data_IF_712496058843
#
_entry.id   IF_712496058843
#
_cell.length_a   1.000
_cell.length_b   1.000
_cell.length_c   1.000
_cell.angle_alpha   90.00
_cell.angle_beta   90.00
_cell.angle_gamma   90.00
#
_symmetry.space_group_name_H-M   'P 1'
#
loop_
_entity.id
_entity.type
_entity.pdbx_description
1 polymer ?
#
# COMPACT_ATOMS: atom_id res chain seq x y z
N UNK A 1 47.47 -14.96 -28.93
CA UNK A 1 46.96 -13.77 -28.09
C UNK A 1 45.85 -13.20 -28.26
N UNK A 2 44.49 -13.22 -27.45
CA UNK A 2 43.61 -12.45 -28.04
C UNK A 2 42.52 -12.27 -26.23
N UNK A 3 42.89 -12.03 -25.23
CA UNK A 3 42.37 -11.72 -23.89
C UNK A 3 42.45 -9.96 -23.41
N UNK A 4 42.94 -8.85 -24.76
CA UNK A 4 43.04 -7.86 -24.68
C UNK A 4 41.75 -7.05 -25.08
N UNK A 5 41.64 -8.53 -26.55
CA UNK A 5 40.32 -7.36 -27.54
C UNK A 5 39.06 -8.47 -26.83
N UNK A 6 38.79 -9.06 -26.19
CA UNK A 6 37.94 -9.68 -25.92
C UNK A 6 36.96 -9.15 -24.59
N UNK A 7 37.99 -8.51 -23.37
CA UNK A 7 37.80 -7.70 -22.46
C UNK A 7 37.55 -6.82 -22.77
N UNK A 8 37.79 -5.64 -24.61
CA UNK A 8 37.35 -4.56 -24.79
C UNK A 8 36.29 -4.78 -25.44
N UNK A 9 35.60 -5.92 -25.82
CA UNK A 9 34.48 -6.23 -26.42
C UNK A 9 33.40 -6.53 -25.71
N UNK A 10 33.48 -7.26 -24.56
CA UNK A 10 32.86 -7.12 -23.12
C UNK A 10 32.22 -6.28 -22.46
N UNK A 11 33.22 -5.04 -22.41
CA UNK A 11 33.20 -3.41 -22.37
C UNK A 11 31.80 -2.77 -23.04
N UNK A 12 32.19 -3.16 -24.51
CA UNK A 12 31.70 -2.61 -25.46
C UNK A 12 29.58 -2.91 -25.90
N UNK A 13 29.77 -3.91 -25.71
CA UNK A 13 28.36 -4.78 -25.18
C UNK A 13 27.07 -4.33 -24.52
N UNK A 14 27.69 -4.02 -23.01
CA UNK A 14 26.33 -3.04 -22.14
C UNK A 14 25.95 -1.91 -22.39
N UNK A 15 27.16 -1.07 -22.91
CA UNK A 15 26.63 0.33 -23.23
C UNK A 15 25.47 0.39 -23.98
N UNK A 16 25.81 -0.43 -25.40
CA UNK A 16 25.27 -0.44 -26.14
C UNK A 16 23.88 -1.26 -26.10
N UNK A 17 23.35 -2.15 -25.50
CA UNK A 17 22.09 -3.17 -24.52
C UNK A 17 21.48 -1.64 -23.99
N UNK A 18 22.03 -0.61 -22.93
CA UNK A 18 21.59 0.12 -22.19
C UNK A 18 21.11 1.15 -22.87
N UNK A 19 21.35 1.44 -24.21
CA UNK A 19 20.69 2.43 -25.01
C UNK A 19 19.59 1.98 -25.67
N UNK A 20 18.95 0.57 -26.17
CA UNK A 20 18.29 0.26 -26.79
C UNK A 20 17.30 -0.25 -25.90
N UNK A 21 17.25 -0.32 -24.61
CA UNK A 21 16.31 -0.97 -24.11
C UNK A 21 14.90 -0.07 -24.09
N UNK A 22 13.65 0.03 -24.68
CA UNK A 22 12.49 0.52 -24.38
C UNK A 22 12.12 1.15 -23.42
N UNK A 23 12.62 2.48 -23.36
CA UNK A 23 11.77 3.67 -21.82
C UNK A 23 10.39 2.38 -21.53
N UNK A 24 10.22 1.98 -20.83
CA UNK A 24 8.84 1.76 -20.39
C UNK A 24 7.93 3.12 -20.43
N UNK A 25 7.25 3.36 -20.96
CA UNK A 25 6.40 4.41 -20.77
C UNK A 25 5.52 4.41 -19.88
N UNK A 26 5.62 3.57 -18.38
CA UNK A 26 5.27 3.67 -17.21
C UNK A 26 4.22 4.97 -17.27
N UNK A 27 2.53 4.95 -17.38
CA UNK A 27 1.37 5.53 -17.38
C UNK A 27 1.77 6.18 -16.12
N UNK A 28 1.26 7.45 -15.54
CA UNK A 28 0.99 8.02 -14.18
C UNK A 28 -0.04 7.40 -13.81
N UNK A 29 -0.12 6.92 -12.52
CA UNK A 29 -1.14 6.83 -11.97
C UNK A 29 -2.49 8.01 -11.80
N UNK A 30 -3.60 7.66 -11.66
CA UNK A 30 -5.07 8.69 -12.12
C UNK A 30 -4.32 9.79 -10.49
N UNK A 31 -4.88 11.05 -10.59
CA UNK A 31 -4.96 11.74 -9.23
C UNK A 31 -6.36 11.69 -8.80
N UNK A 32 -5.99 11.01 -7.40
CA UNK A 32 -7.18 10.51 -6.78
C UNK A 32 -6.74 11.09 -4.93
N UNK A 33 -7.56 11.02 -4.21
CA UNK A 33 -8.35 11.22 -2.83
C UNK A 33 -9.24 10.04 -2.75
N UNK A 34 -8.43 9.82 -1.50
CA UNK A 34 -9.47 8.89 -0.23
C UNK A 34 -10.62 10.45 0.12
N UNK A 35 -11.55 9.87 -0.42
CA UNK A 35 -13.31 10.92 0.39
C UNK A 35 -13.67 10.03 1.54
N UNK A 36 -13.36 8.84 1.60
CA UNK A 36 -14.27 8.20 2.73
C UNK A 36 -13.48 6.42 3.17
N UNK A 37 -13.85 6.70 4.56
CA UNK A 37 -13.43 5.36 4.95
C UNK A 37 -14.43 4.91 5.59
N UNK A 38 -15.07 3.98 6.01
CA UNK A 38 -16.40 3.04 6.26
C UNK A 38 -16.17 2.00 7.20
N UNK A 39 -16.82 1.68 8.40
CA UNK A 39 -15.99 0.43 9.03
C UNK A 39 -17.66 -0.51 9.20
N UNK A 40 -17.52 -1.18 8.81
CA UNK A 40 -18.22 -2.66 8.72
C UNK A 40 -18.03 -3.50 10.03
N UNK A 41 -19.19 -3.29 10.94
CA UNK A 41 -19.12 -4.52 11.44
C UNK A 41 -20.21 -5.34 11.53
N UNK A 42 -20.09 -6.58 10.90
CA UNK A 42 -20.89 -7.72 10.81
C UNK A 42 -22.02 -8.21 12.54
N UNK A 43 -23.05 -8.66 11.62
CA UNK A 43 -24.31 -8.64 12.51
C UNK A 43 -23.54 -9.78 13.86
N UNK A 44 -22.75 -11.35 13.40
CA UNK A 44 -22.28 -11.65 14.16
C UNK A 44 -20.33 -11.68 14.35
N UNK A 45 -20.36 -10.62 15.35
CA UNK A 45 -18.99 -9.98 15.58
C UNK A 45 -18.11 -11.47 16.09
N UNK A 46 -16.99 -11.55 15.44
CA UNK A 46 -15.83 -12.72 15.93
C UNK A 46 -15.48 -12.03 17.16
N UNK A 47 -15.38 -12.23 18.30
CA UNK A 47 -14.84 -12.38 19.56
C UNK A 47 -13.53 -12.90 20.19
N UNK A 48 -13.01 -13.93 19.01
CA UNK A 48 -11.18 -13.94 19.33
C UNK A 48 -10.87 -13.03 19.22
N UNK A 49 -9.68 -12.62 19.94
CA UNK A 49 -8.83 -11.56 19.68
C UNK A 49 -7.76 -11.63 18.60
N UNK A 50 -7.39 -12.96 18.12
CA UNK A 50 -6.29 -12.68 16.87
C UNK A 50 -7.02 -13.33 15.51
N UNK A 51 -8.32 -13.05 15.41
CA UNK A 51 -8.90 -12.77 13.96
C UNK A 51 -9.78 -11.87 14.44
N UNK A 52 -10.24 -11.08 13.14
CA UNK A 52 -11.57 -10.29 13.54
C UNK A 52 -12.07 -10.88 11.89
N UNK A 53 -13.60 -10.78 11.65
CA UNK A 53 -14.40 -10.32 10.66
C UNK A 53 -14.78 -9.01 10.46
N UNK A 54 -14.45 -7.89 10.79
CA UNK A 54 -15.05 -6.59 10.22
C UNK A 54 -14.46 -6.29 8.74
N UNK A 55 -14.94 -5.32 8.56
CA UNK A 55 -14.72 -5.10 7.02
C UNK A 55 -14.51 -3.14 7.17
N UNK A 56 -13.55 -3.46 6.00
CA UNK A 56 -13.42 -1.93 5.73
C UNK A 56 -13.46 -1.20 4.44
N UNK A 57 -14.48 -0.24 4.08
CA UNK A 57 -14.02 0.10 2.74
C UNK A 57 -13.52 1.63 2.31
N UNK A 58 -12.47 1.83 1.67
CA UNK A 58 -12.14 2.92 1.37
C UNK A 58 -12.39 3.99 0.05
N UNK A 59 -13.20 4.78 0.28
CA UNK A 59 -13.60 4.97 -1.00
C UNK A 59 -13.08 6.36 -1.63
N UNK A 60 -12.57 6.44 -3.14
CA UNK A 60 -11.89 7.24 -3.81
C UNK A 60 -12.57 8.34 -4.81
N UNK A 61 -12.13 10.11 -4.78
CA UNK A 61 -13.16 10.73 -5.44
C UNK A 61 -13.16 10.48 -7.16
N UNK A 62 -12.39 9.18 -7.14
CA UNK A 62 -12.37 8.78 -9.07
C UNK A 62 -13.30 7.86 -9.14
N UNK A 63 -14.06 7.45 -7.64
CA UNK A 63 -15.02 6.06 -7.62
C UNK A 63 -14.18 4.63 -7.83
N UNK A 64 -13.71 4.73 -7.40
CA UNK A 64 -12.98 3.37 -7.06
C UNK A 64 -12.61 2.96 -5.39
N UNK A 65 -13.47 1.72 -5.16
CA UNK A 65 -13.49 1.49 -3.56
C UNK A 65 -12.77 0.11 -3.51
N UNK A 66 -11.85 0.53 -2.54
CA UNK A 66 -11.32 -0.81 -2.08
C UNK A 66 -12.09 -1.59 -1.07
N UNK A 67 -11.62 -2.73 -0.74
CA UNK A 67 -12.48 -3.28 0.87
C UNK A 67 -11.49 -4.52 1.65
N UNK A 68 -11.54 -4.05 2.61
CA UNK A 68 -10.36 -4.95 3.37
C UNK A 68 -11.08 -5.34 4.80
N UNK A 69 -10.54 -6.48 5.06
CA UNK A 69 -10.84 -7.12 6.99
C UNK A 69 -9.39 -7.35 7.54
N UNK A 70 -10.35 -6.67 8.91
CA UNK A 70 -8.81 -7.01 10.02
C UNK A 70 -9.45 -6.02 11.27
N UNK A 71 -9.11 -5.95 12.63
CA UNK A 71 -8.48 -5.18 13.32
C UNK A 71 -9.63 -5.00 14.48
N UNK A 72 -9.83 -3.77 14.90
CA UNK A 72 -11.10 -3.49 15.92
C UNK A 72 -11.98 -2.04 15.61
N UNK A 73 -12.61 -2.14 16.11
CA UNK A 73 -13.65 -0.47 15.99
C UNK A 73 -12.61 0.79 16.27
N UNK A 74 -12.06 0.64 17.73
CA UNK A 74 -11.14 1.90 17.38
C UNK A 74 -9.87 1.82 17.00
N UNK A 75 -9.03 0.81 16.44
CA UNK A 75 -7.83 0.78 16.10
C UNK A 75 -8.33 0.65 14.40
N UNK A 76 -9.22 0.49 14.17
CA UNK A 76 -9.96 1.21 12.39
C UNK A 76 -10.02 2.51 12.28
N UNK A 77 -10.84 3.21 13.48
CA UNK A 77 -11.23 4.64 13.76
C UNK A 77 -10.02 5.52 13.73
N UNK A 78 -9.19 4.98 14.62
CA UNK A 78 -8.18 5.18 14.39
C UNK A 78 -6.69 5.52 13.69
N UNK A 79 -6.49 4.26 12.57
CA UNK A 79 -5.90 4.32 11.65
C UNK A 79 -6.49 5.43 10.17
N UNK A 80 -7.80 5.00 10.24
CA UNK A 80 -8.67 5.25 9.20
C UNK A 80 -8.73 6.79 8.87
N UNK A 81 -8.94 7.78 9.86
CA UNK A 81 -9.17 8.45 10.03
C UNK A 81 -7.77 9.59 9.59
N UNK A 82 -6.70 9.00 8.88
CA UNK A 82 -5.60 9.63 8.52
C UNK A 82 -5.99 9.55 6.80
N UNK A 83 -6.32 9.16 6.73
CA UNK A 83 -6.54 8.26 5.18
C UNK A 83 -6.90 9.44 4.25
N UNK A 84 -8.21 10.35 4.84
CA UNK A 84 -9.14 11.21 3.90
C UNK A 84 -8.26 11.85 3.43
N UNK A 85 -8.50 12.74 2.19
CA UNK A 85 -7.75 13.53 1.17
C UNK A 85 -6.44 13.11 0.77
N UNK A 86 -5.86 11.85 1.81
CA UNK A 86 -4.70 11.13 0.53
C UNK A 86 -4.78 10.61 -0.51
N UNK A 87 -3.68 10.71 -1.53
CA UNK A 87 -3.48 10.04 -2.18
C UNK A 87 -3.46 8.28 -2.14
N UNK A 88 -4.43 7.61 -2.58
CA UNK A 88 -4.57 5.96 -2.20
C UNK A 88 -3.23 5.28 -2.92
N UNK A 89 -3.01 5.71 -3.92
CA UNK A 89 -1.71 4.68 -4.66
C UNK A 89 -0.30 5.35 -3.88
N UNK A 90 -0.68 6.19 -2.70
CA UNK A 90 0.85 6.18 -2.00
C UNK A 90 0.96 4.98 -0.88
N UNK A 91 0.56 3.79 -0.89
CA UNK A 91 -0.16 2.68 -0.42
C UNK A 91 1.10 2.70 0.85
N UNK A 92 2.72 2.42 0.73
CA UNK A 92 3.64 2.24 1.37
C UNK A 92 3.65 3.89 2.49
N UNK A 93 3.80 4.90 1.67
CA UNK A 93 3.47 6.52 2.50
C UNK A 93 2.70 5.97 3.41
N UNK A 94 1.19 6.00 3.09
CA UNK A 94 0.23 5.67 4.00
C UNK A 94 0.36 4.40 5.25
N UNK A 95 0.58 3.53 5.05
CA UNK A 95 1.41 2.23 5.53
C UNK A 95 2.05 2.92 6.78
N UNK A 96 3.51 3.25 6.38
CA UNK A 96 4.83 3.90 7.11
C UNK A 96 4.14 5.08 8.29
N UNK A 97 2.82 6.28 7.72
CA UNK A 97 2.42 7.16 8.94
C UNK A 97 1.43 6.21 9.78
N UNK A 98 0.28 5.40 9.15
CA UNK A 98 -0.40 4.63 10.04
C UNK A 98 0.47 4.00 11.43
N UNK A 99 1.60 3.41 10.51
CA UNK A 99 2.50 2.44 11.53
C UNK A 99 2.86 3.45 12.76
N UNK A 100 3.93 4.77 12.18
CA UNK A 100 4.38 5.07 13.23
C UNK A 100 3.75 6.49 13.74
N UNK A 101 2.42 6.90 13.39
CA UNK A 101 1.91 7.93 13.99
C UNK A 101 0.72 7.46 14.98
N UNK A 102 0.66 8.33 16.14
CA UNK A 102 -0.35 7.93 17.45
C UNK A 102 0.04 7.31 18.65
N UNK A 103 1.36 6.39 18.38
CA UNK A 103 1.94 5.29 19.04
C UNK A 103 3.10 5.23 19.46
N UNK A 104 3.18 4.52 20.20
CA UNK A 104 4.77 4.24 20.88
C UNK A 104 4.71 2.34 19.71
N UNK A 105 5.88 1.86 19.23
CA UNK A 105 5.58 0.65 18.33
C UNK A 105 4.22 0.10 18.15
N UNK A 106 3.69 0.26 17.42
CA UNK A 106 2.46 -0.66 16.98
C UNK A 106 2.39 -1.96 17.95
N UNK A 107 1.54 -2.60 18.52
CA UNK A 107 1.49 -3.72 19.36
C UNK A 107 0.62 -4.10 18.23
N UNK A 108 -0.15 -5.66 18.23
CA UNK A 108 -0.37 -6.68 17.48
C UNK A 108 -1.62 -5.62 17.00
N UNK A 109 -2.59 -5.58 17.58
CA UNK A 109 -3.85 -4.93 17.44
C UNK A 109 -3.81 -3.86 16.19
N UNK A 110 -3.12 -2.94 16.47
CA UNK A 110 -2.52 -1.92 15.72
C UNK A 110 -2.51 -2.18 13.87
N UNK A 111 -1.28 -3.23 13.99
CA UNK A 111 -0.89 -3.99 12.68
C UNK A 111 -1.42 -4.82 12.50
N UNK A 112 -2.79 -5.71 12.70
CA UNK A 112 -3.95 -5.68 12.10
C UNK A 112 -4.41 -4.88 11.42
N UNK A 113 -5.12 -3.61 12.38
CA UNK A 113 -5.99 -2.60 11.35
C UNK A 113 -5.27 -2.00 10.09
N UNK A 114 -4.39 -2.25 10.40
CA UNK A 114 -3.09 -1.49 9.42
C UNK A 114 -3.35 -2.54 7.95
N UNK A 115 -3.57 -3.40 8.44
CA UNK A 115 -3.41 -5.09 7.32
C UNK A 115 -4.64 -4.73 6.82
N UNK A 116 -5.71 -4.25 7.43
CA UNK A 116 -7.28 -4.26 6.51
C UNK A 116 -7.12 -2.97 5.91
N UNK A 117 -6.52 -2.25 6.34
CA UNK A 117 -6.60 -0.70 5.06
C UNK A 117 -5.20 -1.10 4.25
N UNK A 118 -4.32 -1.73 4.32
CA UNK A 118 -3.51 -1.82 3.29
C UNK A 118 -4.03 -2.82 2.45
N UNK A 119 -5.27 -3.78 2.25
CA UNK A 119 -5.73 -4.63 1.75
C UNK A 119 -6.59 -3.57 0.99
N UNK A 120 -7.64 -3.05 1.85
CA UNK A 120 -8.35 -1.90 0.64
C UNK A 120 -7.49 -1.02 0.35
N UNK A 121 -6.19 -0.51 -0.16
CA UNK A 121 -5.33 0.51 -1.05
C UNK A 121 -4.97 -0.49 -2.15
N UNK A 122 -4.60 -1.69 -2.10
CA UNK A 122 -3.88 -2.44 -3.18
C UNK A 122 -5.20 -3.07 -3.80
#
# INVERSE_FOLDING_TARGET
>A
MFRRSFLKTLAATPVALSLCQPRRAEASLPKAKITKVQIWQPPELNQIFNQSNMLVTVETDIGITGIGEGGSKDTLEQCGATLIGKNPFRIEAIWQEMYIAWFYPPGREKVHALGALDMALW
#
